data_IF_891277304418
#
_entry.id   IF_891277304418
#
_cell.length_a   1.000
_cell.length_b   1.000
_cell.length_c   1.000
_cell.angle_alpha   90.00
_cell.angle_beta   90.00
_cell.angle_gamma   90.00
#
_symmetry.space_group_name_H-M   'P 1'
#
loop_
_entity.id
_entity.type
_entity.pdbx_description
1 polymer ?
#
# COMPACT_ATOMS: atom_id res chain seq x y z
N UNK A 1 -39.63 -8.27 6.55
CA UNK A 1 -38.52 -8.55 7.13
C UNK A 1 -37.80 -7.20 7.96
N UNK A 2 -38.41 -7.22 9.43
CA UNK A 2 -37.92 -5.63 9.91
C UNK A 2 -36.20 -5.55 9.56
N UNK A 3 -36.16 -4.52 8.71
CA UNK A 3 -34.48 -4.09 8.55
C UNK A 3 -33.75 -3.59 10.52
N UNK A 4 -33.05 -4.03 10.57
CA UNK A 4 -32.32 -4.85 11.45
C UNK A 4 -31.72 -3.38 10.97
N UNK A 5 -31.69 -1.68 12.18
CA UNK A 5 -30.83 -0.41 12.32
C UNK A 5 -29.65 -0.72 12.69
N UNK A 6 -28.47 -0.68 12.16
CA UNK A 6 -27.17 -0.83 12.62
C UNK A 6 -27.29 0.12 14.01
N UNK A 7 -26.69 0.06 15.20
CA UNK A 7 -26.30 0.72 16.10
C UNK A 7 -24.95 1.09 15.75
N UNK A 8 -24.76 2.01 16.08
CA UNK A 8 -23.09 3.03 15.46
C UNK A 8 -22.55 2.84 17.05
N UNK A 9 -23.35 3.14 17.81
CA UNK A 9 -22.75 3.72 19.21
C UNK A 9 -22.12 2.20 19.57
N UNK A 10 -22.84 0.61 19.78
CA UNK A 10 -22.61 -0.28 19.75
C UNK A 10 -21.28 -0.81 18.53
N UNK A 11 -21.39 -0.16 17.89
CA UNK A 11 -20.79 -0.93 16.63
C UNK A 11 -19.24 -0.52 17.45
N UNK A 12 -19.17 0.81 17.43
CA UNK A 12 -18.06 1.71 17.63
C UNK A 12 -17.38 1.34 19.08
N UNK A 13 -18.21 0.96 20.19
CA UNK A 13 -17.45 0.47 21.55
C UNK A 13 -17.06 -1.19 21.14
N UNK A 14 -17.66 -1.72 20.12
CA UNK A 14 -17.28 -2.85 20.34
C UNK A 14 -15.95 -3.04 19.56
N UNK A 15 -15.71 -2.21 18.29
CA UNK A 15 -14.77 -1.82 17.61
C UNK A 15 -13.29 -1.48 18.09
N UNK A 16 -13.93 -0.49 19.27
CA UNK A 16 -12.45 0.21 20.09
C UNK A 16 -12.44 -0.86 20.70
N UNK A 17 -13.15 -1.49 21.90
CA UNK A 17 -12.68 -2.91 22.73
C UNK A 17 -11.68 -3.62 21.69
N UNK A 18 -11.94 -4.20 20.20
CA UNK A 18 -11.77 -5.08 19.87
C UNK A 18 -10.21 -5.00 19.39
N UNK A 19 -10.38 -3.82 18.98
CA UNK A 19 -8.54 -2.86 18.69
C UNK A 19 -7.94 -2.83 19.80
N UNK A 20 -8.35 -2.35 21.07
CA UNK A 20 -7.28 -2.27 22.04
C UNK A 20 -6.87 -3.75 22.66
N UNK A 21 -8.16 -4.58 22.91
CA UNK A 21 -7.60 -5.59 23.52
C UNK A 21 -6.88 -6.54 22.65
N UNK A 22 -6.82 -6.49 21.65
CA UNK A 22 -7.16 -8.01 20.66
C UNK A 22 -5.80 -7.22 19.67
N UNK A 23 -6.28 -6.66 18.49
CA UNK A 23 -6.00 -6.36 17.33
C UNK A 23 -4.41 -5.36 17.51
N UNK A 24 -4.41 -4.53 18.70
CA UNK A 24 -3.71 -3.67 18.79
C UNK A 24 -1.80 -4.70 19.37
N UNK A 25 -2.12 -5.53 20.22
CA UNK A 25 -1.45 -6.87 20.99
C UNK A 25 -0.87 -7.12 19.67
N UNK A 26 -2.00 -7.77 18.92
CA UNK A 26 -0.78 -8.69 17.83
C UNK A 26 -0.53 -7.64 16.72
N UNK A 27 -0.40 -6.46 16.43
CA UNK A 27 0.45 -5.85 15.61
C UNK A 27 1.62 -5.24 16.41
N UNK A 28 1.32 -5.02 17.46
CA UNK A 28 2.94 -4.53 18.27
C UNK A 28 3.46 -5.87 18.19
N UNK A 29 3.26 -7.27 18.34
CA UNK A 29 3.86 -8.13 18.01
C UNK A 29 4.41 -8.84 16.44
N UNK A 30 3.41 -8.29 15.66
CA UNK A 30 4.05 -8.15 14.15
C UNK A 30 4.94 -7.58 13.80
N UNK A 31 4.92 -5.91 14.43
CA UNK A 31 5.85 -5.18 14.05
C UNK A 31 7.64 -5.40 14.20
N UNK A 32 7.45 -6.63 15.36
CA UNK A 32 8.82 -7.29 16.04
C UNK A 32 9.38 -7.84 14.77
N UNK A 33 8.27 -8.40 14.07
CA UNK A 33 8.61 -9.68 12.90
C UNK A 33 9.57 -9.16 11.91
N UNK A 34 10.88 -9.34 11.56
CA UNK A 34 11.72 -8.86 10.30
C UNK A 34 11.30 -9.34 8.91
N UNK A 35 9.87 -9.54 8.79
CA UNK A 35 9.28 -9.99 7.71
C UNK A 35 9.47 -9.40 6.33
N UNK A 36 10.67 -9.18 6.00
CA UNK A 36 10.94 -8.42 4.53
C UNK A 36 10.77 -9.27 3.44
N UNK A 37 9.90 -8.70 2.37
CA UNK A 37 9.66 -8.47 1.24
C UNK A 37 10.81 -9.63 0.58
N UNK A 38 10.75 -10.69 -0.81
CA UNK A 38 12.01 -11.67 -1.20
C UNK A 38 12.84 -10.51 -1.94
N UNK A 39 12.08 -10.21 -2.51
CA UNK A 39 13.12 -8.68 -3.33
C UNK A 39 14.42 -7.69 -2.39
N UNK A 40 14.06 -7.72 -0.87
CA UNK A 40 15.21 -7.19 0.06
C UNK A 40 15.15 -8.07 1.04
N UNK A 41 14.68 -9.34 0.89
CA UNK A 41 15.29 -10.85 1.45
C UNK A 41 15.58 -11.95 0.91
N UNK A 42 16.52 -12.03 -0.02
CA UNK A 42 16.46 -13.02 -1.22
C UNK A 42 16.82 -14.44 -0.07
N UNK A 43 16.92 -14.74 1.53
CA UNK A 43 17.05 -15.76 2.16
C UNK A 43 15.87 -16.12 2.57
N UNK A 44 14.42 -15.20 2.33
CA UNK A 44 13.59 -15.42 3.19
C UNK A 44 12.72 -16.66 3.73
N UNK A 45 12.82 -17.70 2.59
CA UNK A 45 12.28 -19.26 2.90
C UNK A 45 13.23 -19.03 4.26
N UNK A 46 14.53 -19.76 4.28
CA UNK A 46 15.34 -20.29 5.46
C UNK A 46 15.54 -18.94 6.73
N UNK A 47 15.01 -17.83 6.59
CA UNK A 47 14.82 -16.64 7.76
C UNK A 47 13.13 -17.15 8.55
N UNK A 48 12.42 -17.62 7.45
CA UNK A 48 11.24 -18.21 8.08
C UNK A 48 10.32 -16.81 8.76
N UNK A 49 10.75 -15.58 8.48
CA UNK A 49 9.80 -14.53 9.20
C UNK A 49 8.34 -14.44 8.09
N UNK A 50 8.46 -14.69 7.10
CA UNK A 50 7.05 -14.54 6.69
C UNK A 50 5.95 -15.89 6.83
N UNK A 51 6.74 -16.73 7.27
CA UNK A 51 6.14 -18.12 7.70
C UNK A 51 5.60 -17.42 8.73
N UNK A 52 6.53 -16.89 9.48
CA UNK A 52 6.09 -16.30 11.20
C UNK A 52 5.09 -15.40 11.08
N UNK A 53 4.54 -14.38 10.60
CA UNK A 53 4.07 -13.29 10.49
C UNK A 53 2.53 -14.21 9.88
N UNK A 54 2.39 -15.15 9.08
CA UNK A 54 1.55 -15.45 8.53
C UNK A 54 0.84 -17.20 9.68
N UNK A 55 1.63 -17.86 10.33
CA UNK A 55 1.26 -18.41 11.32
C UNK A 55 0.58 -17.52 12.54
N UNK A 56 0.95 -16.47 12.69
CA UNK A 56 0.53 -15.31 13.38
C UNK A 56 -0.50 -14.98 13.46
N UNK A 57 -0.94 -14.19 12.33
CA UNK A 57 -2.14 -13.86 11.86
C UNK A 57 -3.18 -14.81 11.62
N UNK A 58 -2.99 -16.28 11.11
CA UNK A 58 -3.83 -16.83 11.04
C UNK A 58 -4.21 -17.57 12.26
N UNK A 59 -3.41 -17.76 13.30
CA UNK A 59 -3.93 -18.31 14.86
C UNK A 59 -4.78 -17.11 15.27
N UNK A 60 -4.40 -15.53 15.26
CA UNK A 60 -5.63 -15.00 16.14
C UNK A 60 -7.04 -14.98 14.98
N UNK A 61 -6.99 -14.97 13.70
CA UNK A 61 -7.90 -15.06 12.66
C UNK A 61 -9.15 -16.59 13.26
N UNK A 62 -8.02 -17.68 13.62
CA UNK A 62 -8.75 -18.97 14.13
C UNK A 62 -9.67 -18.48 15.33
N UNK A 63 -8.74 -17.89 16.36
CA UNK A 63 -9.64 -17.14 17.43
C UNK A 63 -10.48 -16.66 17.59
N UNK A 64 -11.07 -15.91 16.58
CA UNK A 64 -12.28 -15.14 15.92
C UNK A 64 -13.40 -15.66 15.71
N UNK A 65 -13.18 -17.34 14.83
CA UNK A 65 -13.86 -18.06 14.97
C UNK A 65 -14.86 -19.02 16.44
N UNK A 66 -13.68 -19.12 17.19
CA UNK A 66 -14.22 -20.16 18.58
C UNK A 66 -14.30 -19.27 19.51
N UNK A 67 -14.66 -18.14 19.36
CA UNK A 67 -15.27 -17.10 20.79
C UNK A 67 -16.67 -17.60 20.86
N UNK A 68 -17.22 -18.38 21.89
CA UNK A 68 -18.29 -19.07 22.11
C UNK A 68 -19.46 -17.25 23.04
N UNK A 69 -20.04 -16.99 22.25
CA UNK A 69 -21.00 -16.04 22.36
C UNK A 69 -22.26 -16.11 21.76
N UNK A 70 -23.35 -15.70 22.51
CA UNK A 70 -24.85 -15.48 22.29
C UNK A 70 -24.83 -15.87 20.62
N UNK A 71 -24.31 -14.78 20.13
CA UNK A 71 -24.39 -14.94 18.44
C UNK A 71 -23.23 -15.18 17.94
N UNK A 72 -23.29 -16.45 16.95
CA UNK A 72 -22.08 -17.08 16.20
C UNK A 72 -21.57 -15.86 15.22
N UNK A 73 -19.98 -15.67 15.75
CA UNK A 73 -19.53 -14.50 14.66
C UNK A 73 -18.51 -15.48 13.90
N UNK A 74 -18.65 -14.98 12.35
CA UNK A 74 -17.68 -15.79 11.21
C UNK A 74 -18.44 -17.17 11.14
N UNK A 75 -19.46 -17.46 11.42
CA UNK A 75 -19.95 -18.85 11.39
C UNK A 75 -19.93 -19.41 10.14
N UNK A 76 -18.89 -20.62 10.01
CA UNK A 76 -18.87 -21.39 8.32
C UNK A 76 -17.67 -20.79 7.96
N UNK A 77 -16.60 -19.95 8.43
CA UNK A 77 -15.64 -19.48 7.86
C UNK A 77 -14.68 -20.67 7.75
N UNK A 78 -13.97 -20.60 6.57
CA UNK A 78 -13.09 -21.32 5.99
C UNK A 78 -11.56 -20.54 6.43
N UNK A 79 -10.71 -20.85 6.48
CA UNK A 79 -9.50 -20.13 6.88
C UNK A 79 -8.29 -21.04 6.49
N UNK A 80 -7.44 -20.72 6.27
CA UNK A 80 -6.35 -22.02 5.27
C UNK A 80 -5.22 -20.60 5.06
N UNK A 81 -3.82 -21.71 5.49
CA UNK A 81 -2.70 -20.93 5.03
C UNK A 81 -2.20 -21.66 3.69
N UNK A 82 -1.94 -20.69 3.21
CA UNK A 82 -1.66 -21.50 1.25
C UNK A 82 -0.33 -21.07 0.77
N UNK A 83 0.53 -22.62 0.44
CA UNK A 83 1.68 -22.10 -0.42
C UNK A 83 1.55 -22.79 -1.40
N UNK A 84 2.16 -22.53 -2.22
CA UNK A 84 2.65 -23.03 -3.56
C UNK A 84 3.83 -23.07 -3.35
N UNK A 85 4.45 -24.72 -4.39
CA UNK A 85 5.85 -24.91 -4.48
C UNK A 85 6.86 -23.66 -4.61
N UNK A 86 7.60 -23.40 -4.25
CA UNK A 86 8.47 -22.11 -4.46
C UNK A 86 8.22 -20.68 -4.35
N UNK A 87 6.92 -20.59 -3.76
CA UNK A 87 6.14 -19.60 -4.01
C UNK A 87 5.88 -18.94 -2.15
N UNK A 88 5.94 -17.79 -1.89
CA UNK A 88 5.63 -17.12 -0.64
C UNK A 88 4.41 -17.85 -0.13
N UNK A 89 3.95 -17.85 1.06
CA UNK A 89 3.06 -18.18 1.87
C UNK A 89 1.85 -17.33 2.14
N UNK A 90 0.62 -17.71 1.65
CA UNK A 90 -0.27 -16.39 1.92
C UNK A 90 -1.08 -17.04 3.23
N UNK A 91 -2.60 -16.22 3.27
CA UNK A 91 -3.70 -16.46 4.15
C UNK A 91 -4.67 -16.12 2.72
N UNK A 92 -5.86 -17.55 3.27
CA UNK A 92 -7.01 -17.44 2.09
C UNK A 92 -8.02 -17.59 3.34
N UNK A 93 -9.16 -16.85 3.32
CA UNK A 93 -10.51 -16.98 4.06
C UNK A 93 -12.06 -16.66 3.16
N UNK A 94 -12.52 -17.46 3.75
CA UNK A 94 -14.03 -17.94 3.12
C UNK A 94 -15.17 -17.85 3.76
N UNK A 95 -15.91 -16.64 3.94
CA UNK A 95 -16.77 -16.14 5.04
C UNK A 95 -18.18 -16.29 4.86
N UNK A 96 -18.96 -17.26 4.53
CA UNK A 96 -20.46 -17.44 4.04
C UNK A 96 -21.12 -16.38 4.20
N UNK A 97 -21.98 -16.02 2.94
CA UNK A 97 -22.99 -14.80 2.98
C UNK A 97 -24.29 -15.19 4.33
N UNK A 98 -24.69 -14.30 5.00
CA UNK A 98 -25.29 -13.85 5.85
C UNK A 98 -26.89 -12.98 5.63
N UNK A 99 -28.08 -13.77 5.75
CA UNK A 99 -29.12 -13.27 5.73
C UNK A 99 -29.50 -12.71 3.93
N UNK A 100 -28.84 -12.58 3.23
CA UNK A 100 -28.58 -12.28 1.63
C UNK A 100 -28.54 -13.63 0.76
N UNK A 101 -30.11 -14.75 1.18
CA UNK A 101 -30.03 -15.58 0.29
C UNK A 101 -30.24 -15.12 -1.35
N UNK A 102 -29.14 -15.85 -2.39
CA UNK A 102 -29.87 -16.03 -3.82
C UNK A 102 -28.54 -14.66 -4.16
N UNK A 103 -27.67 -14.13 -3.35
CA UNK A 103 -27.20 -13.67 -3.73
C UNK A 103 -25.72 -13.88 -4.32
N UNK A 104 -25.36 -14.22 -5.86
CA UNK A 104 -24.41 -14.68 -6.12
C UNK A 104 -22.56 -13.71 -5.97
N UNK A 105 -23.21 -12.23 -5.01
CA UNK A 105 -22.10 -11.39 -5.46
C UNK A 105 -21.06 -11.79 -4.33
N UNK A 106 -19.90 -11.63 -4.66
CA UNK A 106 -18.39 -11.82 -3.74
C UNK A 106 -17.68 -10.67 -3.32
N UNK A 107 -17.47 -10.46 -1.92
CA UNK A 107 -16.51 -8.74 -1.83
C UNK A 107 -15.27 -9.76 -1.19
N UNK A 108 -14.43 -9.36 -2.14
CA UNK A 108 -12.71 -9.88 -1.50
C UNK A 108 -12.01 -9.11 -1.29
N UNK A 109 -11.33 -9.05 0.19
CA UNK A 109 -10.41 -8.51 0.54
C UNK A 109 -9.29 -8.62 0.57
N UNK A 110 -8.44 -7.72 0.08
CA UNK A 110 -7.23 -8.12 -0.13
C UNK A 110 -6.21 -7.22 0.95
N UNK A 111 -5.02 -7.51 1.06
CA UNK A 111 -3.86 -7.38 1.62
C UNK A 111 -2.53 -7.43 1.99
N UNK A 112 -1.72 -7.37 2.36
CA UNK A 112 -0.19 -8.14 2.45
C UNK A 112 0.36 -8.51 4.08
N UNK A 113 1.19 -9.17 4.08
CA UNK A 113 1.89 -9.02 5.44
C UNK A 113 3.27 -8.82 5.21
N UNK A 114 4.22 -9.35 3.69
CA UNK A 114 5.81 -8.51 4.16
C UNK A 114 5.52 -7.20 3.92
N UNK A 115 6.74 -6.84 3.92
CA UNK A 115 7.27 -5.65 4.67
C UNK A 115 8.52 -4.86 3.87
N UNK A 116 8.58 -3.72 3.55
CA UNK A 116 9.38 -2.80 2.99
C UNK A 116 10.98 -3.02 4.24
N UNK A 117 12.03 -2.76 3.48
CA UNK A 117 13.26 -2.68 3.87
C UNK A 117 13.49 -1.76 5.08
N UNK A 118 14.51 -1.54 6.23
CA UNK A 118 14.50 -0.96 7.42
C UNK A 118 14.23 0.48 6.59
N UNK A 119 15.15 1.08 6.13
CA UNK A 119 15.05 2.12 5.77
C UNK A 119 15.86 2.72 6.91
N UNK A 120 16.41 4.94 6.59
CA UNK A 120 17.47 5.19 7.56
C UNK A 120 16.02 6.29 7.92
N UNK A 121 16.69 7.05 8.89
CA UNK A 121 16.34 8.27 8.46
C UNK A 121 14.95 8.00 9.99
N UNK A 122 14.93 6.76 11.13
CA UNK A 122 14.14 7.05 11.99
C UNK A 122 14.64 7.69 13.40
N UNK A 123 13.23 7.97 14.05
CA UNK A 123 13.68 8.99 15.21
C UNK A 123 14.77 8.14 15.98
N UNK A 124 15.47 8.62 16.91
CA UNK A 124 16.53 7.81 17.51
C UNK A 124 16.22 6.85 18.37
N UNK A 125 14.78 7.25 19.12
CA UNK A 125 13.76 6.08 19.86
C UNK A 125 13.35 5.04 19.32
N UNK A 126 13.04 5.24 18.09
CA UNK A 126 12.75 4.76 17.10
C UNK A 126 13.30 3.51 15.95
N UNK A 127 12.20 2.63 15.73
CA UNK A 127 13.12 1.54 14.51
C UNK A 127 12.41 0.63 14.16
N UNK A 128 12.15 0.15 12.97
CA UNK A 128 11.08 -0.74 11.53
C UNK A 128 11.14 -1.76 12.69
N UNK A 129 11.20 -2.89 13.42
CA UNK A 129 11.37 -3.74 14.43
C UNK A 129 10.79 -3.67 15.88
N UNK A 130 11.20 -2.01 16.14
CA UNK A 130 10.74 -1.76 17.50
C UNK A 130 9.53 -1.34 17.90
N UNK A 131 8.24 -1.95 17.92
CA UNK A 131 6.81 -1.24 18.25
C UNK A 131 7.37 -0.39 19.09
N UNK A 132 6.55 1.14 19.13
CA UNK A 132 6.54 1.68 19.93
C UNK A 132 4.70 2.86 20.18
N UNK A 133 4.30 2.83 21.19
CA UNK A 133 2.79 2.91 20.76
C UNK A 133 3.30 4.78 21.77
N UNK A 134 3.22 5.75 21.25
CA UNK A 134 3.23 7.14 21.32
C UNK A 134 1.90 7.86 20.90
N UNK A 135 1.29 8.83 22.21
CA UNK A 135 -0.04 9.68 21.79
C UNK A 135 -0.55 8.80 21.13
N UNK A 136 -1.21 7.52 21.66
CA UNK A 136 -2.22 6.96 20.46
C UNK A 136 -2.06 6.11 19.00
N UNK A 137 -0.59 6.42 18.86
CA UNK A 137 -0.21 5.72 18.00
C UNK A 137 0.75 4.76 17.62
N UNK A 138 1.05 3.39 16.69
CA UNK A 138 1.88 2.93 16.76
C UNK A 138 3.05 3.13 15.82
N UNK A 139 4.13 2.92 16.37
CA UNK A 139 5.30 3.02 15.16
C UNK A 139 6.00 1.84 14.75
N UNK A 140 6.55 1.94 13.91
CA UNK A 140 6.77 0.39 12.95
C UNK A 140 6.63 0.05 11.94
N UNK A 141 7.99 -0.76 11.32
CA UNK A 141 7.72 -0.81 9.66
C UNK A 141 5.95 -2.27 9.62
N UNK A 142 5.71 -1.48 8.86
CA UNK A 142 4.70 -2.55 8.34
C UNK A 142 3.30 -2.97 9.17
N UNK A 143 3.29 -1.43 10.42
CA UNK A 143 2.13 -0.96 11.15
C UNK A 143 0.76 -0.65 10.74
N UNK A 144 1.13 0.03 9.45
CA UNK A 144 -0.30 0.49 8.75
C UNK A 144 -0.43 0.04 6.97
N UNK A 145 0.77 -0.21 6.41
CA UNK A 145 1.27 -1.23 5.34
C UNK A 145 1.99 -2.35 5.48
N UNK A 146 1.36 -3.12 5.60
CA UNK A 146 -0.21 -3.49 5.38
C UNK A 146 -0.90 -4.89 6.67
N UNK A 147 -0.17 -4.55 7.22
CA UNK A 147 -0.14 -5.46 8.72
C UNK A 147 -1.23 -5.36 9.15
N UNK A 148 -2.21 -4.41 9.25
CA UNK A 148 -3.76 -4.29 10.02
C UNK A 148 -4.59 -4.82 8.96
N UNK A 149 -4.82 -5.08 7.52
CA UNK A 149 -6.30 -5.68 6.73
C UNK A 149 -6.46 -6.94 7.06
N UNK A 150 -5.96 -7.50 7.22
CA UNK A 150 -6.08 -8.98 7.96
C UNK A 150 -7.30 -8.54 9.24
N UNK A 151 -7.13 -7.92 10.53
CA UNK A 151 -7.40 -8.12 11.26
C UNK A 151 -8.76 -6.94 11.18
N UNK A 152 -8.67 -6.04 10.59
CA UNK A 152 -9.72 -5.04 9.92
C UNK A 152 -10.61 -5.80 8.95
N UNK A 153 -10.52 -6.35 8.38
CA UNK A 153 -11.42 -7.17 7.44
C UNK A 153 -12.47 -8.36 8.30
N UNK A 154 -11.43 -8.79 9.22
CA UNK A 154 -12.47 -9.43 9.87
C UNK A 154 -13.50 -9.50 11.08
N UNK A 155 -12.73 -8.04 11.98
CA UNK A 155 -13.52 -7.22 12.69
C UNK A 155 -14.56 -6.65 12.29
N UNK A 156 -14.73 -6.51 10.62
CA UNK A 156 -15.85 -5.41 10.32
C UNK A 156 -16.77 -6.79 10.13
N UNK A 157 -16.17 -7.74 9.52
CA UNK A 157 -17.52 -8.59 9.38
C UNK A 157 -17.93 -9.40 10.65
N UNK A 158 -17.32 -9.21 11.48
CA UNK A 158 -17.92 -9.90 12.97
C UNK A 158 -18.50 -8.81 13.09
N UNK A 159 -18.18 -7.71 13.22
CA UNK A 159 -19.35 -6.56 14.01
C UNK A 159 -20.54 -6.97 13.34
N UNK A 160 -20.88 -6.89 11.77
CA UNK A 160 -21.99 -6.85 10.84
C UNK A 160 -22.70 -8.76 11.59
N UNK A 161 -22.05 -9.10 11.78
CA UNK A 161 -22.57 -10.57 12.37
C UNK A 161 -23.04 -10.23 13.55
N UNK A 162 -22.71 -10.23 14.60
CA UNK A 162 -23.29 -9.26 16.40
C UNK A 162 -24.67 -8.54 15.74
N UNK A 163 -24.08 -7.98 15.02
CA UNK A 163 -25.15 -7.18 15.23
C UNK A 163 -26.93 -7.31 13.69
N UNK A 164 -26.14 -8.60 13.36
CA UNK A 164 -27.11 -9.19 12.69
C UNK A 164 -27.86 -8.65 11.09
N UNK A 165 -26.68 -7.97 10.59
CA UNK A 165 -26.95 -7.25 9.41
C UNK A 165 -26.60 -8.40 8.40
N UNK A 166 -27.27 -7.99 7.17
CA UNK A 166 -27.17 -9.10 6.18
C UNK A 166 -25.34 -8.61 5.32
N UNK A 167 -25.17 -9.54 5.16
CA UNK A 167 -23.78 -9.33 3.95
C UNK A 167 -23.65 -10.60 3.25
N UNK A 168 -23.34 -10.16 1.94
CA UNK A 168 -22.59 -11.03 1.03
C UNK A 168 -21.48 -12.40 1.28
N UNK A 169 -21.12 -13.18 0.34
CA UNK A 169 -20.02 -13.50 0.72
C UNK A 169 -19.27 -13.09 0.69
N UNK A 170 -18.08 -13.28 1.38
CA UNK A 170 -16.35 -12.18 1.44
C UNK A 170 -15.29 -13.29 1.78
N UNK A 171 -14.61 -13.06 0.73
CA UNK A 171 -13.10 -13.85 0.25
C UNK A 171 -12.20 -12.50 1.04
N UNK A 172 -11.22 -13.56 1.83
CA UNK A 172 -9.60 -12.71 2.15
C UNK A 172 -8.62 -13.30 1.28
N UNK A 173 -7.74 -12.26 0.46
CA UNK A 173 -5.99 -13.08 0.17
C UNK A 173 -4.80 -11.78 0.83
N UNK A 174 -4.36 -12.51 1.60
CA UNK A 174 -3.61 -11.75 2.65
C UNK A 174 -2.15 -12.67 2.00
N UNK A 175 -1.37 -11.74 1.05
CA UNK A 175 -0.14 -12.37 0.52
C UNK A 175 1.17 -11.92 1.30
N UNK A 176 2.03 -12.65 1.13
CA UNK A 176 3.91 -12.30 1.67
C UNK A 176 4.56 -11.77 0.41
N UNK A 177 4.11 -10.74 -0.76
CA UNK A 177 5.14 -10.39 -1.76
C UNK A 177 4.90 -9.25 -2.53
N UNK A 178 3.45 -8.39 -1.51
CA UNK A 178 3.32 -7.01 -2.04
C UNK A 178 4.34 -6.59 -2.57
N UNK A 179 5.15 -6.04 -1.96
CA UNK A 179 6.61 -5.44 -1.67
C UNK A 179 7.49 -5.62 -2.61
N UNK A 180 7.61 -6.34 -3.20
CA UNK A 180 7.86 -6.98 -4.09
C UNK A 180 7.65 -6.97 -5.55
N UNK A 181 6.64 -6.24 -5.52
CA UNK A 181 5.47 -6.38 -6.91
C UNK A 181 4.34 -7.72 -7.01
N UNK A 182 4.19 -8.16 -6.30
CA UNK A 182 3.41 -9.54 -6.61
C UNK A 182 3.51 -10.49 -6.94
N UNK A 183 4.56 -10.87 -7.26
CA UNK A 183 5.33 -12.01 -8.69
C UNK A 183 4.14 -13.37 -8.51
N UNK A 184 3.86 -13.77 -6.83
CA UNK A 184 3.46 -14.89 -7.05
C UNK A 184 2.06 -14.99 -6.86
N UNK A 185 0.94 -13.60 -6.94
CA UNK A 185 -0.48 -12.87 -6.55
C UNK A 185 -1.42 -13.84 -7.77
N UNK A 186 -0.32 -13.64 -9.22
CA UNK A 186 -1.12 -14.29 -10.30
C UNK A 186 -1.28 -15.88 -10.50
N UNK A 187 -0.32 -16.50 -9.79
CA UNK A 187 -0.20 -18.03 -9.64
C UNK A 187 -1.45 -18.71 -8.66
N UNK A 188 -1.60 -17.51 -7.09
CA UNK A 188 -2.65 -17.71 -6.36
C UNK A 188 -3.81 -17.73 -7.28
N UNK A 189 -4.06 -16.69 -7.26
CA UNK A 189 -5.38 -16.12 -8.18
C UNK A 189 -5.72 -17.43 -9.11
N UNK A 190 -5.16 -18.05 -9.85
CA UNK A 190 -5.35 -19.16 -11.17
C UNK A 190 -5.82 -20.27 -10.07
N UNK A 191 -4.99 -20.42 -9.09
CA UNK A 191 -5.30 -21.85 -8.01
C UNK A 191 -6.61 -21.54 -7.89
N UNK A 192 -6.75 -20.38 -6.54
CA UNK A 192 -7.87 -20.08 -5.96
C UNK A 192 -9.41 -19.65 -7.07
N UNK A 193 -9.00 -19.55 -8.26
CA UNK A 193 -10.26 -19.58 -9.53
C UNK A 193 -11.27 -19.85 -9.35
N UNK A 194 -11.39 -21.44 -9.18
CA UNK A 194 -12.10 -22.08 -9.19
C UNK A 194 -13.61 -21.73 -7.91
N UNK A 195 -12.91 -21.32 -6.34
CA UNK A 195 -13.27 -20.74 -5.47
C UNK A 195 -13.34 -19.62 -5.32
N UNK A 196 -13.40 -18.68 -6.24
CA UNK A 196 -13.81 -16.94 -5.86
C UNK A 196 -14.94 -16.40 -6.46
N UNK A 197 -15.87 -17.22 -7.16
CA UNK A 197 -16.97 -16.76 -7.66
C UNK A 197 -16.90 -15.89 -8.43
N UNK A 198 -18.04 -15.19 -8.38
CA UNK A 198 -18.10 -13.68 -8.79
C UNK A 198 -17.79 -12.37 -8.19
N UNK A 199 -16.58 -12.42 -8.15
CA UNK A 199 -16.17 -10.99 -7.26
C UNK A 199 -16.66 -10.15 -7.70
N UNK A 200 -17.47 -8.92 -6.81
CA UNK A 200 -18.10 -7.79 -7.76
C UNK A 200 -17.70 -6.63 -7.02
N UNK A 201 -16.68 -6.66 -5.92
CA UNK A 201 -16.19 -5.57 -5.56
C UNK A 201 -14.62 -6.46 -4.48
N UNK A 202 -13.67 -5.45 -4.95
CA UNK A 202 -12.18 -5.66 -4.13
C UNK A 202 -12.13 -4.68 -3.37
N UNK A 203 -11.96 -4.74 -2.09
CA UNK A 203 -11.32 -3.83 -0.91
C UNK A 203 -9.85 -4.16 -0.36
N UNK A 204 -9.28 -3.44 -1.38
CA UNK A 204 -7.80 -3.27 -0.44
C UNK A 204 -7.88 -2.48 0.31
N UNK A 205 -7.13 -3.46 1.46
CA UNK A 205 -6.92 -1.76 3.04
C UNK A 205 -5.72 -1.22 2.71
N UNK A 206 -4.65 -1.17 1.87
CA UNK A 206 -3.10 -1.13 1.66
C UNK A 206 -3.37 0.40 1.09
N UNK A 207 -3.99 1.64 1.75
CA UNK A 207 -4.35 2.99 1.39
C UNK A 207 -3.78 4.01 2.38
N UNK A 208 -2.60 4.76 1.92
CA UNK A 208 -2.31 5.88 3.32
C UNK A 208 -3.95 6.75 3.48
N UNK A 209 -3.93 7.68 4.63
CA UNK A 209 -5.13 8.75 5.17
C UNK A 209 -4.23 9.78 4.59
N UNK A 210 -4.97 11.00 4.39
CA UNK A 210 -4.78 12.16 4.27
C UNK A 210 -4.52 12.52 5.60
N UNK A 211 -5.16 12.25 6.69
CA UNK A 211 -5.36 12.59 8.01
C UNK A 211 -6.33 11.50 9.43
N UNK A 212 -6.31 11.53 10.10
CA UNK A 212 -7.31 11.10 11.46
C UNK A 212 -8.45 11.38 11.42
N UNK A 213 -8.89 12.46 11.42
CA UNK A 213 -10.67 12.84 11.46
C UNK A 213 -11.35 12.34 10.19
N UNK A 214 -11.02 12.13 8.92
CA UNK A 214 -11.98 11.85 8.40
C UNK A 214 -11.15 10.26 7.67
N UNK A 215 -12.34 9.32 6.86
CA UNK A 215 -12.16 8.51 6.37
C UNK A 215 -11.93 8.48 5.07
N UNK A 216 -10.59 8.31 4.57
CA UNK A 216 -10.04 8.47 3.36
C UNK A 216 -10.59 7.38 2.60
N UNK A 217 -10.87 6.98 1.26
CA UNK A 217 -11.46 6.32 0.38
C UNK A 217 -10.47 6.48 -0.94
N UNK A 218 -9.33 5.69 -1.54
CA UNK A 218 -8.76 5.38 -2.43
C UNK A 218 -9.64 5.14 -3.79
N UNK A 219 -10.28 5.91 -4.93
CA UNK A 219 -10.87 5.46 -5.88
C UNK A 219 -10.15 5.15 -7.67
N UNK A 220 -8.95 5.85 -7.54
CA UNK A 220 -8.33 5.65 -8.85
C UNK A 220 -7.13 5.81 -8.55
N UNK A 221 -5.65 4.50 -9.10
CA UNK A 221 -4.56 4.62 -8.94
C UNK A 221 -4.18 4.80 -10.62
N UNK A 222 -3.06 5.45 -10.83
CA UNK A 222 -2.17 5.18 -12.16
C UNK A 222 -1.96 4.07 -12.16
N UNK A 223 -1.62 4.08 -13.29
CA UNK A 223 -0.88 2.74 -13.96
C UNK A 223 0.23 3.14 -13.51
N UNK A 224 1.68 1.93 -14.05
CA UNK A 224 2.80 1.91 -13.58
C UNK A 224 3.26 1.55 -15.26
N UNK A 225 4.42 1.42 -15.46
CA UNK A 225 5.11 1.06 -16.82
C UNK A 225 6.90 1.49 -16.25
N UNK A 226 7.74 0.50 -16.05
CA UNK A 226 9.17 0.38 -15.80
C UNK A 226 9.53 -0.06 -17.14
N UNK A 227 11.32 0.22 -17.33
CA UNK A 227 11.92 -0.05 -17.99
C UNK A 227 13.75 0.17 -18.00
N UNK A 228 14.09 -0.58 -17.79
CA UNK A 228 16.02 0.29 -18.11
C UNK A 228 16.22 0.32 -19.49
N UNK A 229 16.82 1.84 -19.11
CA UNK A 229 17.77 2.49 -20.13
C UNK A 229 19.23 2.66 -20.66
N UNK A 230 19.26 1.65 -21.75
CA UNK A 230 20.72 1.26 -21.97
C UNK A 230 21.38 2.23 -23.06
N UNK A 231 22.23 3.09 -22.93
CA UNK A 231 23.37 3.96 -23.44
C UNK A 231 24.68 3.50 -24.08
N UNK A 232 25.20 2.64 -24.86
CA UNK A 232 26.61 2.34 -25.14
C UNK A 232 27.14 3.22 -26.64
N UNK A 233 28.50 3.63 -26.17
CA UNK A 233 28.56 4.96 -27.46
C UNK A 233 29.96 3.68 -27.72
N UNK A 234 31.07 3.47 -27.14
CA UNK A 234 32.16 2.42 -27.59
C UNK A 234 31.79 0.97 -27.04
N UNK A 235 32.31 0.31 -28.00
CA UNK A 235 32.46 -1.45 -27.60
C UNK A 235 33.13 -2.02 -26.84
N UNK A 236 33.89 -0.98 -26.05
CA UNK A 236 35.04 -1.11 -24.87
C UNK A 236 35.85 0.18 -24.24
N UNK A 237 36.37 -0.23 -23.49
CA UNK A 237 36.97 1.28 -22.71
C UNK A 237 38.48 1.81 -23.73
N UNK A 238 38.30 3.13 -23.29
CA UNK A 238 39.48 3.77 -24.26
C UNK A 238 40.29 4.68 -22.86
N UNK A 239 41.45 5.44 -23.70
CA UNK A 239 41.69 5.96 -22.52
C UNK A 239 41.56 7.43 -23.13
N UNK A 240 41.06 8.21 -21.76
CA UNK A 240 40.43 9.54 -21.88
C UNK A 240 40.81 10.58 -21.98
N UNK A 241 42.20 10.58 -21.89
CA UNK A 241 42.86 11.54 -22.55
C UNK A 241 43.01 11.71 -24.27
N UNK A 242 42.73 10.43 -25.10
CA UNK A 242 42.61 10.45 -26.29
C UNK A 242 40.95 10.36 -26.76
N UNK A 243 40.04 10.41 -25.64
CA UNK A 243 38.69 10.26 -26.30
C UNK A 243 38.14 11.53 -25.69
N UNK A 244 38.58 12.07 -24.73
CA UNK A 244 37.92 13.57 -24.52
C UNK A 244 37.75 14.81 -25.37
N UNK A 245 35.91 14.98 -25.74
CA UNK A 245 36.02 15.78 -26.56
C UNK A 245 35.69 15.41 -28.37
N UNK A 246 36.32 14.04 -28.22
CA UNK A 246 35.83 13.22 -29.12
C UNK A 246 34.58 12.17 -29.23
N UNK A 247 34.78 11.36 -28.49
CA UNK A 247 33.72 10.81 -27.74
C UNK A 247 32.64 11.16 -27.04
N UNK A 248 31.35 10.82 -27.35
CA UNK A 248 29.93 11.82 -27.09
C UNK A 248 30.02 11.48 -25.41
N UNK A 249 29.77 11.84 -24.21
CA UNK A 249 29.08 11.24 -23.22
C UNK A 249 27.75 10.38 -23.12
N UNK A 250 27.94 9.30 -23.10
CA UNK A 250 26.59 8.55 -22.42
C UNK A 250 25.49 8.72 -21.32
N UNK A 251 25.87 9.75 -20.61
CA UNK A 251 25.12 10.85 -20.07
C UNK A 251 24.31 11.83 -20.21
N UNK A 252 25.07 12.38 -21.60
CA UNK A 252 24.48 13.52 -22.66
C UNK A 252 23.23 12.72 -23.47
N UNK A 253 23.94 11.69 -23.92
CA UNK A 253 22.99 11.29 -24.65
C UNK A 253 21.34 10.57 -24.06
N UNK A 254 21.81 9.87 -22.68
CA UNK A 254 20.54 9.52 -22.00
C UNK A 254 20.06 11.05 -21.02
N UNK A 255 20.20 11.90 -21.27
CA UNK A 255 19.45 13.19 -21.12
C UNK A 255 18.95 13.47 -22.16
N UNK A 256 19.60 13.54 -23.56
CA UNK A 256 18.53 13.78 -24.64
C UNK A 256 17.34 12.74 -24.82
N UNK A 257 17.61 11.55 -24.36
CA UNK A 257 16.35 10.77 -24.85
C UNK A 257 15.27 10.86 -23.40
N UNK A 258 15.60 11.19 -22.42
CA UNK A 258 14.45 11.55 -21.47
C UNK A 258 13.89 13.00 -21.46
N UNK A 259 14.38 13.84 -21.69
CA UNK A 259 14.26 14.83 -22.61
C UNK A 259 13.26 15.22 -23.27
N UNK A 260 12.67 13.75 -23.97
CA UNK A 260 12.06 13.35 -25.21
C UNK A 260 10.35 13.16 -24.37
N UNK A 261 10.70 12.56 -23.06
CA UNK A 261 9.64 11.96 -22.07
C UNK A 261 8.66 13.11 -21.11
N UNK A 262 9.75 13.63 -21.00
CA UNK A 262 9.58 14.79 -19.89
C UNK A 262 10.21 16.33 -20.39
N UNK A 263 9.99 17.10 -20.19
CA UNK A 263 10.16 18.96 -19.99
C UNK A 263 10.60 18.72 -18.78
N UNK A 264 12.25 19.22 -19.01
CA UNK A 264 13.83 19.52 -17.67
C UNK A 264 13.37 20.21 -16.52
N UNK A 265 12.73 21.67 -17.44
CA UNK A 265 12.13 22.30 -16.51
C UNK A 265 10.81 22.72 -15.46
N UNK A 266 10.14 21.99 -15.98
CA UNK A 266 8.55 21.88 -15.53
C UNK A 266 8.38 20.16 -14.92
N UNK A 267 9.03 18.95 -15.14
CA UNK A 267 9.38 18.00 -15.12
C UNK A 267 7.69 17.21 -15.48
N UNK A 268 6.92 18.30 -16.64
CA UNK A 268 5.93 17.33 -17.26
C UNK A 268 5.70 16.39 -18.20
N UNK A 269 5.72 15.54 -18.27
CA UNK A 269 5.83 14.15 -19.15
C UNK A 269 4.94 14.92 -20.58
N UNK A 270 5.96 15.19 -21.43
CA UNK A 270 5.56 16.10 -22.97
C UNK A 270 4.95 15.30 -23.79
N UNK A 271 4.10 13.89 -23.82
CA UNK A 271 3.69 13.00 -24.81
C UNK A 271 2.25 13.26 -24.40
N UNK A 272 1.09 13.41 -25.24
CA UNK A 272 0.16 13.72 -24.95
C UNK A 272 -0.36 12.39 -24.60
N UNK A 273 -0.15 11.33 -25.31
CA UNK A 273 -0.49 9.64 -25.04
C UNK A 273 -0.24 9.31 -23.76
N UNK A 274 0.28 10.03 -22.84
CA UNK A 274 0.30 9.31 -21.72
C UNK A 274 -0.60 10.09 -20.51
N UNK A 275 -1.15 11.30 -21.37
CA UNK A 275 -2.43 12.06 -20.34
C UNK A 275 -3.47 11.64 -20.54
N UNK A 276 -4.19 10.83 -19.51
CA UNK A 276 -6.08 11.01 -19.26
C UNK A 276 -6.57 11.99 -19.15
N UNK A 277 -7.58 12.12 -19.79
CA UNK A 277 -8.85 13.19 -19.65
C UNK A 277 -9.08 12.89 -18.19
N UNK A 278 -8.98 14.02 -17.45
CA UNK A 278 -9.36 13.84 -16.08
C UNK A 278 -11.13 14.02 -15.50
N UNK A 279 -11.73 12.89 -15.27
CA UNK A 279 -13.28 13.30 -14.99
C UNK A 279 -13.44 14.61 -14.20
N UNK A 280 -14.26 15.54 -14.65
CA UNK A 280 -15.15 16.76 -13.53
C UNK A 280 -15.08 16.20 -12.17
N UNK A 281 -15.63 14.84 -11.96
CA UNK A 281 -16.11 14.09 -10.44
C UNK A 281 -14.42 14.30 -9.46
N UNK A 282 -13.40 14.06 -10.43
CA UNK A 282 -12.03 13.68 -9.81
C UNK A 282 -11.02 15.32 -9.33
N UNK A 283 -11.60 16.19 -10.06
CA UNK A 283 -11.25 17.18 -9.74
C UNK A 283 -12.22 18.26 -8.97
N UNK A 284 -13.37 17.79 -9.05
CA UNK A 284 -14.24 18.10 -7.67
C UNK A 284 -13.70 16.98 -5.97
N UNK A 285 -13.39 16.29 -6.42
CA UNK A 285 -12.68 15.23 -5.16
C UNK A 285 -11.38 15.80 -5.11
N UNK A 286 -10.70 16.21 -5.79
CA UNK A 286 -9.23 17.04 -5.80
C UNK A 286 -9.74 18.29 -5.03
N UNK A 287 -10.32 19.09 -5.62
CA UNK A 287 -10.63 20.44 -4.92
C UNK A 287 -10.99 20.11 -3.23
N UNK A 288 -11.92 19.12 -2.90
CA UNK A 288 -12.76 19.15 -1.75
C UNK A 288 -10.81 18.17 -0.93
N UNK A 289 -10.42 17.51 -1.03
CA UNK A 289 -9.00 16.82 -0.51
C UNK A 289 -8.30 17.91 0.12
N UNK A 290 -7.80 18.86 -1.13
CA UNK A 290 -7.11 20.21 -0.84
C UNK A 290 -7.83 21.04 -0.47
N UNK A 291 -8.64 21.30 0.19
CA UNK A 291 -9.61 22.60 1.63
C UNK A 291 -9.10 21.65 2.37
N UNK A 292 -9.00 20.08 2.45
CA UNK A 292 -9.18 19.44 3.86
C UNK A 292 -7.33 19.77 4.29
N UNK A 293 -6.58 19.32 3.30
CA UNK A 293 -5.23 18.83 3.44
C UNK A 293 -4.57 19.97 3.33
N UNK A 294 -4.58 21.20 2.49
CA UNK A 294 -4.00 22.47 2.52
C UNK A 294 -2.57 22.08 1.97
N UNK A 295 -1.83 22.69 2.37
CA UNK A 295 -0.11 22.63 2.54
C UNK A 295 0.22 21.69 2.90
N UNK A 296 0.00 20.57 3.65
CA UNK A 296 0.43 19.48 4.08
C UNK A 296 0.40 18.16 3.23
N UNK A 297 -0.23 18.60 1.80
CA UNK A 297 0.01 18.09 0.55
C UNK A 297 1.59 17.90 0.12
N UNK A 298 2.11 18.67 0.39
CA UNK A 298 3.32 19.17 0.09
C UNK A 298 4.90 19.23 1.14
N UNK A 299 4.02 19.84 2.21
CA UNK A 299 4.93 20.38 3.02
C UNK A 299 5.04 18.76 3.97
N UNK A 300 4.79 18.13 4.10
CA UNK A 300 4.68 16.67 4.95
C UNK A 300 6.40 15.88 4.47
N UNK A 301 7.02 16.28 3.58
CA UNK A 301 7.99 15.43 2.66
C UNK A 301 9.23 16.43 3.55
N UNK A 302 10.42 15.99 3.69
CA UNK A 302 11.15 16.08 4.23
C UNK A 302 12.09 17.21 3.14
N UNK A 303 11.66 18.35 3.20
CA UNK A 303 12.49 18.67 1.50
C UNK A 303 14.30 19.58 2.58
N UNK A 304 15.20 19.13 1.45
CA UNK A 304 16.25 19.81 1.82
C UNK A 304 16.18 21.81 1.83
N UNK A 305 16.73 22.05 3.18
CA UNK A 305 16.87 23.32 3.66
C UNK A 305 17.78 23.81 3.10
N UNK A 306 17.98 25.11 2.01
CA UNK A 306 18.89 25.64 1.03
C UNK A 306 18.99 26.93 1.88
N UNK A 307 18.64 27.32 2.90
CA UNK A 307 19.46 28.40 4.03
C UNK A 307 20.77 28.11 3.92
N UNK A 308 21.33 27.33 3.74
CA UNK A 308 22.70 27.32 3.73
C UNK A 308 23.66 27.03 2.85
N UNK A 309 22.94 27.34 1.44
CA UNK A 309 23.36 26.54 -0.03
C UNK A 309 24.31 28.34 -0.07
N UNK A 310 25.95 28.21 -0.55
CA UNK A 310 26.51 29.08 -0.71
C UNK A 310 25.85 29.73 -2.38
N UNK A 311 25.56 31.03 -2.37
CA UNK A 311 25.02 32.09 -3.34
C UNK A 311 25.19 31.06 -4.94
N UNK A 312 26.09 30.70 -4.98
CA UNK A 312 26.40 29.67 -6.56
C UNK A 312 25.36 28.90 -6.35
N UNK A 313 24.55 28.02 -5.53
CA UNK A 313 23.81 27.05 -5.96
C UNK A 313 22.27 27.35 -5.35
N UNK A 314 22.35 28.89 -5.50
CA UNK A 314 20.57 29.32 -5.01
C UNK A 314 19.93 28.53 -6.01
N UNK A 315 20.32 29.09 -7.50
CA UNK A 315 19.72 28.23 -9.01
C UNK A 315 19.30 27.07 -9.03
N UNK A 316 20.41 25.91 -8.25
CA UNK A 316 20.01 24.50 -7.84
C UNK A 316 18.89 24.26 -6.91
N UNK A 317 19.34 25.06 -5.88
CA UNK A 317 18.46 24.62 -4.47
C UNK A 317 17.02 25.60 -5.20
N UNK A 318 16.76 26.04 -5.72
CA UNK A 318 15.42 26.54 -6.10
C UNK A 318 14.72 25.31 -7.08
N UNK A 319 15.53 24.66 -7.71
CA UNK A 319 14.70 23.21 -8.46
C UNK A 319 14.70 22.10 -7.46
N UNK A 320 14.81 21.78 -5.99
CA UNK A 320 14.58 21.35 -4.99
C UNK A 320 13.37 21.88 -4.35
N UNK A 321 12.62 22.29 -4.89
CA UNK A 321 10.87 22.52 -4.34
C UNK A 321 10.05 21.46 -5.29
N UNK A 322 8.85 21.77 -4.54
CA UNK A 322 8.01 21.27 -4.86
C UNK A 322 6.96 21.26 -6.63
N UNK A 323 7.11 20.62 -7.14
CA UNK A 323 6.33 21.20 -8.73
C UNK A 323 5.26 21.93 -8.56
N UNK A 324 4.45 21.70 -7.35
CA UNK A 324 3.65 23.04 -7.43
C UNK A 324 3.18 23.36 -5.67
N UNK A 325 3.30 24.04 -5.94
CA UNK A 325 2.34 24.74 -3.97
C UNK A 325 0.84 24.66 -3.95
N UNK A 326 0.02 24.58 -4.71
CA UNK A 326 -1.46 24.47 -5.35
C UNK A 326 -1.79 22.82 -4.83
N UNK A 327 -2.44 22.53 -3.74
CA UNK A 327 -3.39 21.38 -3.13
C UNK A 327 -4.05 21.16 -3.91
N UNK A 328 -4.73 21.18 -4.87
CA UNK A 328 -5.52 20.52 -5.94
C UNK A 328 -4.05 20.14 -7.12
N UNK A 329 -3.75 21.21 -7.59
CA UNK A 329 -2.62 20.69 -8.02
C UNK A 329 -1.66 19.55 -8.17
N UNK A 330 -1.63 19.78 -6.28
CA UNK A 330 -0.29 18.31 -6.51
C UNK A 330 -1.14 17.02 -6.28
N UNK A 331 -2.28 17.23 -5.59
CA UNK A 331 -3.47 15.95 -5.73
C UNK A 331 -3.60 15.26 -6.75
N UNK A 332 -4.12 16.32 -8.38
CA UNK A 332 -3.92 15.65 -9.17
C UNK A 332 -2.69 15.14 -9.50
N UNK A 333 -1.47 15.56 -9.34
CA UNK A 333 -0.38 15.08 -9.99
C UNK A 333 -0.04 13.59 -9.57
N UNK A 334 -0.37 13.80 -8.37
CA UNK A 334 -0.33 12.43 -7.34
C UNK A 334 -1.07 11.31 -8.27
N UNK A 335 -2.43 11.69 -8.34
CA UNK A 335 -3.66 10.56 -8.72
C UNK A 335 -4.03 10.32 -10.11
N UNK A 336 -3.72 11.38 -10.96
CA UNK A 336 -4.41 10.98 -12.49
C UNK A 336 -2.79 11.57 -13.33
N UNK A 337 -2.21 12.98 -12.91
CA UNK A 337 -0.88 13.20 -14.70
C UNK A 337 0.15 11.85 -14.55
N UNK A 338 0.86 11.79 -15.38
CA UNK A 338 1.88 10.50 -15.49
C UNK A 338 3.03 12.07 -14.86
N UNK A 339 3.77 11.07 -14.12
CA UNK A 339 5.36 11.47 -14.02
C UNK A 339 6.42 10.96 -14.55
N UNK A 340 7.33 10.95 -14.78
CA UNK A 340 8.87 10.36 -14.63
C UNK A 340 9.65 10.50 -13.53
N UNK A 341 10.07 8.89 -13.24
CA UNK A 341 11.29 8.75 -12.56
C UNK A 341 12.14 8.00 -12.91
N UNK A 342 13.52 9.31 -12.44
CA UNK A 342 14.52 8.15 -12.84
C UNK A 342 15.28 7.37 -11.42
N UNK A 343 15.61 6.22 -11.27
CA UNK A 343 15.68 5.65 -9.93
C UNK A 343 16.74 4.91 -9.55
N UNK A 344 17.76 5.13 -11.01
CA UNK A 344 19.24 4.40 -11.00
C UNK A 344 19.85 4.09 -12.13
#
# INVERSE_FOLDING_TARGET
MRSHVMNLNDLKAQIDRQWDESILPALVDYVKIPAKSPAFDPSWDAHGHLKSVVEMAHAWASHQCSQAGETPVLAGMRLEILQLEGKTPCIFFDVPATGMQGSDRTVLFYGHLDKQPEMSGWREDLGPWKPVIESGRLYGRGSADDGYALYAALAALASLDRQSIARPRCLGLIETCEESGSPDLPEYLEHLKPRLGDVSLVIGLDSGCGNYEQLWVTTSLRGLVGGVLSVEILQEGVHSGNASGIVPSSFRVARRLLNRLDDVDSGIVVSPVFHAPIPQERINEAKQAGEILGDMVWKQFPWVSCSHAPAAYEQACQTSQPTTTDPVEAILNRTWRPALSVTG
#
